data_IF_603100927932
#
_entry.id   IF_603100927932
#
_cell.length_a   1.000
_cell.length_b   1.000
_cell.length_c   1.000
_cell.angle_alpha   90.00
_cell.angle_beta   90.00
_cell.angle_gamma   90.00
#
_symmetry.space_group_name_H-M   'P 1'
#
loop_
_entity.id
_entity.type
_entity.pdbx_description
1 polymer ?
#
# COMPACT_ATOMS: atom_id res chain seq x y z
N UNK A 1 -18.98 18.65 18.10
CA UNK A 1 -19.73 17.27 17.25
C UNK A 1 -18.94 17.58 16.38
N UNK A 2 -19.00 16.16 16.12
CA UNK A 2 -18.22 15.85 14.12
C UNK A 2 -19.50 15.03 14.09
N UNK A 3 -19.74 14.80 12.41
CA UNK A 3 -20.87 14.17 11.76
C UNK A 3 -20.04 13.12 10.61
N UNK A 4 -19.31 12.63 10.36
CA UNK A 4 -18.86 11.29 10.23
C UNK A 4 -18.36 10.43 11.11
N UNK A 5 -19.13 9.14 11.40
CA UNK A 5 -18.58 8.07 12.25
C UNK A 5 -17.53 6.92 11.45
N UNK A 6 -17.22 7.32 10.45
CA UNK A 6 -16.48 6.56 9.61
C UNK A 6 -15.25 6.37 9.64
N UNK A 7 -14.73 7.52 10.32
CA UNK A 7 -13.10 8.11 11.19
C UNK A 7 -13.10 7.13 12.45
N UNK A 8 -12.61 6.00 12.80
CA UNK A 8 -12.49 5.84 14.12
C UNK A 8 -11.20 6.70 14.79
N UNK A 9 -11.12 6.62 16.20
CA UNK A 9 -10.47 6.96 17.51
C UNK A 9 -10.55 8.30 17.84
N UNK A 10 -12.34 9.12 17.42
CA UNK A 10 -12.46 10.45 17.83
C UNK A 10 -13.85 10.19 18.29
N UNK A 11 -14.47 10.41 19.34
CA UNK A 11 -16.02 10.84 19.63
C UNK A 11 -16.51 11.41 19.10
N UNK A 12 -17.73 11.07 18.89
CA UNK A 12 -18.66 11.88 18.10
C UNK A 12 -19.07 13.24 18.55
N UNK A 13 -19.29 13.60 20.39
CA UNK A 13 -19.21 14.70 20.61
C UNK A 13 -18.44 14.32 21.76
N UNK A 14 -17.98 15.38 22.85
CA UNK A 14 -17.62 15.64 23.89
C UNK A 14 -17.66 17.44 24.80
N UNK A 15 -16.77 17.37 25.51
CA UNK A 15 -16.45 18.55 26.04
C UNK A 15 -15.51 18.76 26.45
N UNK A 16 -14.95 20.30 26.06
CA UNK A 16 -12.92 20.68 26.52
C UNK A 16 -12.32 20.39 25.07
N UNK A 17 -11.05 20.00 25.59
CA UNK A 17 -10.57 19.98 24.49
C UNK A 17 -10.56 18.44 23.61
N UNK A 18 -10.02 18.90 22.47
CA UNK A 18 -9.89 17.80 21.78
C UNK A 18 -8.96 16.54 22.12
N UNK A 19 -9.15 15.52 22.33
CA UNK A 19 -8.04 14.57 23.08
C UNK A 19 -7.29 14.46 21.85
N UNK A 20 -5.98 14.16 22.42
CA UNK A 20 -4.66 13.57 21.21
C UNK A 20 -5.48 12.19 20.99
N UNK A 21 -5.55 11.66 19.73
CA UNK A 21 -6.00 10.53 19.59
C UNK A 21 -4.81 10.14 18.10
N UNK A 22 -5.47 8.69 17.29
CA UNK A 22 -5.05 7.96 17.04
C UNK A 22 -6.40 8.31 15.88
N UNK A 23 -6.27 8.10 14.43
CA UNK A 23 -7.34 8.18 13.77
C UNK A 23 -7.08 7.45 12.96
N UNK A 24 -8.04 6.57 12.50
CA UNK A 24 -8.39 5.55 11.30
C UNK A 24 -9.15 5.21 10.72
N UNK A 25 -8.74 5.10 9.40
CA UNK A 25 -10.05 5.33 8.16
C UNK A 25 -9.74 3.78 7.61
N UNK A 26 -10.80 2.66 8.21
CA UNK A 26 -11.42 1.66 7.28
C UNK A 26 -12.07 1.26 5.93
N UNK A 27 -12.48 2.46 5.59
CA UNK A 27 -12.90 2.30 3.86
C UNK A 27 -11.93 2.63 2.90
N UNK A 28 -12.27 2.40 1.92
CA UNK A 28 -11.65 2.44 0.78
C UNK A 28 -11.16 3.42 -0.09
N UNK A 29 -12.00 5.01 0.91
CA UNK A 29 -12.06 6.44 0.33
C UNK A 29 -11.12 7.06 1.54
N UNK A 30 -11.00 8.04 1.23
CA UNK A 30 -10.55 9.13 1.91
C UNK A 30 -11.96 9.93 2.58
N UNK A 31 -11.83 10.14 4.07
CA UNK A 31 -12.68 10.29 4.72
C UNK A 31 -13.16 11.67 5.13
N UNK A 32 -13.74 12.39 5.28
CA UNK A 32 -14.01 14.37 5.51
C UNK A 32 -14.88 13.89 6.89
N UNK A 33 -14.15 14.54 7.94
CA UNK A 33 -14.75 14.52 9.30
C UNK A 33 -15.26 16.42 9.62
N UNK A 34 -16.06 16.84 9.60
CA UNK A 34 -16.53 18.34 9.82
C UNK A 34 -16.89 18.00 11.26
N UNK A 35 -15.66 19.48 12.51
CA UNK A 35 -15.75 19.41 13.88
C UNK A 35 -16.30 20.86 13.97
N UNK A 36 -16.78 20.39 14.25
CA UNK A 36 -18.39 21.83 15.35
C UNK A 36 -17.46 22.15 16.86
N UNK A 37 -17.21 23.25 17.04
CA UNK A 37 -16.91 23.59 18.28
C UNK A 37 -17.75 24.84 18.49
N UNK A 38 -18.71 24.78 19.84
CA UNK A 38 -19.75 25.77 20.39
C UNK A 38 -18.95 25.87 21.50
N UNK A 39 -18.53 27.66 21.84
CA UNK A 39 -17.99 27.59 22.93
C UNK A 39 -19.44 28.27 23.99
N UNK A 40 -19.43 28.18 25.35
CA UNK A 40 -20.16 28.01 26.66
C UNK A 40 -19.68 28.37 27.41
N UNK A 41 -19.99 29.59 28.11
CA UNK A 41 -19.78 30.17 29.35
C UNK A 41 -21.01 30.22 30.36
N UNK A 42 -20.73 30.13 31.24
CA UNK A 42 -21.17 29.70 32.84
C UNK A 42 -21.03 30.35 33.63
N UNK A 43 -21.82 31.24 34.51
CA UNK A 43 -21.67 32.11 35.47
C UNK A 43 -22.73 32.06 36.42
N UNK A 44 -22.78 32.18 37.42
CA UNK A 44 -23.71 32.20 38.59
C UNK A 44 -24.96 31.03 38.24
N UNK A 45 -25.01 30.11 37.62
CA UNK A 45 -26.26 29.38 36.74
C UNK A 45 -27.14 29.93 35.25
N UNK A 46 -26.40 31.02 34.97
CA UNK A 46 -26.62 31.54 33.34
C UNK A 46 -25.53 30.83 32.58
N UNK A 47 -26.00 30.46 31.37
CA UNK A 47 -25.42 29.90 30.27
C UNK A 47 -25.97 30.76 29.60
N UNK A 48 -24.65 31.42 28.57
CA UNK A 48 -24.42 32.12 27.25
C UNK A 48 -24.04 30.72 26.10
N UNK A 49 -23.91 31.35 25.07
CA UNK A 49 -23.22 30.30 24.27
C UNK A 49 -23.21 31.59 22.89
N UNK A 50 -22.01 31.24 21.86
CA UNK A 50 -21.56 32.03 20.93
C UNK A 50 -21.94 31.26 20.11
N UNK A 51 -21.10 31.80 18.46
CA UNK A 51 -20.81 31.36 17.50
C UNK A 51 -20.53 30.43 17.63
N UNK A 52 -20.73 29.18 16.48
CA UNK A 52 -19.70 27.81 16.23
C UNK A 52 -18.92 27.82 15.46
N UNK A 53 -17.55 27.41 15.60
CA UNK A 53 -16.67 27.60 14.34
C UNK A 53 -16.33 26.18 13.87
N UNK A 54 -15.76 25.78 12.87
CA UNK A 54 -15.93 24.67 12.24
C UNK A 54 -14.92 24.51 11.48
N UNK A 55 -14.19 23.39 11.42
CA UNK A 55 -13.26 22.84 10.57
C UNK A 55 -13.19 21.19 10.60
N UNK A 56 -12.66 20.92 9.60
CA UNK A 56 -12.62 19.73 8.75
C UNK A 56 -11.15 18.56 9.12
N UNK A 57 -11.11 17.46 9.22
CA UNK A 57 -9.81 16.46 9.51
C UNK A 57 -10.76 15.82 8.16
N UNK A 58 -9.28 15.15 7.08
CA UNK A 58 -9.11 14.36 6.53
C UNK A 58 -8.63 13.51 6.62
N UNK A 59 -9.08 11.91 7.11
CA UNK A 59 -8.25 10.69 6.86
C UNK A 59 -8.17 9.61 5.44
N UNK A 60 -7.00 9.66 5.35
CA UNK A 60 -6.61 9.15 4.49
C UNK A 60 -6.96 7.39 4.33
N UNK A 61 -7.06 6.56 3.40
CA UNK A 61 -7.44 4.80 3.47
C UNK A 61 -5.89 4.49 3.89
N UNK A 62 -5.96 3.05 4.53
CA UNK A 62 -5.05 2.17 4.64
C UNK A 62 -5.09 1.71 3.04
N UNK A 63 -3.73 1.20 2.38
CA UNK A 63 -3.49 1.24 1.13
C UNK A 63 -3.31 -0.75 1.36
N UNK A 64 -4.46 -1.20 1.00
CA UNK A 64 -4.31 -2.87 1.15
C UNK A 64 -4.55 -3.13 -0.21
N UNK A 65 -3.30 -4.12 -0.41
CA UNK A 65 -2.71 -4.48 -1.98
C UNK A 65 -2.83 -5.76 -1.71
N UNK A 66 -3.91 -6.61 -2.91
CA UNK A 66 -4.04 -7.98 -3.14
C UNK A 66 -2.52 -8.56 -2.99
N UNK A 67 -2.71 -10.19 -2.85
CA UNK A 67 -1.96 -10.93 -2.64
C UNK A 67 -1.18 -11.40 -4.00
N UNK A 68 0.69 -11.37 -3.97
CA UNK A 68 0.89 -11.89 -5.33
C UNK A 68 1.27 -13.63 -4.79
N UNK A 69 1.42 -14.13 -5.79
CA UNK A 69 1.71 -15.75 -5.68
C UNK A 69 2.92 -15.73 -6.20
N UNK A 70 3.78 -16.63 -5.28
CA UNK A 70 5.45 -17.33 -6.16
C UNK A 70 5.21 -17.63 -7.08
N UNK A 71 6.47 -17.26 -8.15
CA UNK A 71 6.70 -17.59 -9.24
C UNK A 71 7.78 -18.65 -9.17
N UNK A 72 7.43 -19.71 -9.90
CA UNK A 72 8.85 -20.79 -10.66
C UNK A 72 8.98 -20.66 -12.63
N UNK A 73 9.63 -19.84 -12.76
CA UNK A 73 10.00 -19.85 -14.24
C UNK A 73 11.44 -20.72 -14.51
N UNK A 74 11.20 -21.53 -15.92
CA UNK A 74 12.50 -21.97 -16.22
C UNK A 74 13.83 -20.59 -17.02
N UNK A 75 15.06 -21.00 -16.69
CA UNK A 75 16.02 -20.06 -17.66
C UNK A 75 15.44 -19.85 -19.31
N UNK A 76 15.23 -18.61 -19.60
CA UNK A 76 15.07 -18.09 -20.78
C UNK A 76 13.57 -18.13 -21.49
N UNK A 77 12.66 -18.15 -20.10
CA UNK A 77 11.42 -17.98 -19.90
C UNK A 77 11.25 -16.48 -19.96
N UNK A 78 10.18 -16.59 -20.81
CA UNK A 78 9.86 -15.12 -20.28
C UNK A 78 8.49 -14.50 -19.45
N UNK A 79 8.57 -14.24 -18.34
CA UNK A 79 7.55 -14.02 -17.53
C UNK A 79 6.67 -13.22 -18.18
N UNK A 80 5.27 -13.13 -17.54
CA UNK A 80 4.33 -11.87 -18.01
C UNK A 80 4.52 -10.54 -17.26
N UNK A 81 4.29 -9.77 -17.53
CA UNK A 81 4.01 -8.57 -16.65
C UNK A 81 2.98 -8.46 -15.59
N UNK A 82 3.20 -8.41 -14.65
CA UNK A 82 2.14 -8.75 -13.16
C UNK A 82 1.57 -6.78 -12.97
N UNK A 83 0.30 -6.75 -13.38
CA UNK A 83 0.07 -5.51 -12.69
C UNK A 83 -0.78 -5.74 -10.92
N UNK A 84 -0.17 -4.75 -10.27
CA UNK A 84 -0.78 -4.64 -9.05
C UNK A 84 -2.06 -4.01 -8.88
N UNK A 85 -3.03 -4.26 -7.70
CA UNK A 85 -3.58 -3.58 -7.49
C UNK A 85 -4.15 -3.89 -6.03
N UNK A 86 -4.76 -2.65 -5.49
CA UNK A 86 -5.29 -2.82 -4.42
C UNK A 86 -6.75 -1.88 -4.25
N UNK A 87 -7.23 -2.36 -3.06
CA UNK A 87 -8.82 -1.90 -2.53
C UNK A 87 -9.00 -0.70 -3.06
N UNK A 88 -8.15 0.76 -2.95
CA UNK A 88 -8.62 1.97 -3.21
C UNK A 88 -9.50 2.48 -3.64
N UNK A 89 -10.39 3.41 -4.10
CA UNK A 89 -11.39 3.58 -4.98
C UNK A 89 -11.33 5.09 -5.21
N UNK A 90 -10.57 5.97 -4.81
CA UNK A 90 -9.98 7.19 -4.91
C UNK A 90 -8.81 7.43 -5.00
N UNK A 91 -8.47 9.05 -5.04
CA UNK A 91 -7.17 9.20 -5.10
C UNK A 91 -6.13 8.68 -6.39
N UNK A 92 -4.96 8.27 -6.30
CA UNK A 92 -4.28 7.19 -6.56
C UNK A 92 -3.33 6.60 -5.92
N UNK A 93 -2.88 5.60 -6.41
CA UNK A 93 -1.67 4.76 -5.79
C UNK A 93 -1.07 4.12 -6.36
N UNK A 94 0.23 4.51 -6.25
CA UNK A 94 1.13 4.18 -7.08
C UNK A 94 2.41 2.88 -6.15
N UNK A 95 3.20 2.30 -7.15
CA UNK A 95 3.69 1.14 -6.51
C UNK A 95 5.57 0.95 -6.94
N UNK A 96 6.19 0.55 -5.61
CA UNK A 96 7.18 0.83 -5.69
C UNK A 96 7.85 -0.35 -5.39
N UNK A 97 8.62 -0.92 -6.48
CA UNK A 97 9.09 -3.21 -6.21
C UNK A 97 10.73 -2.55 -6.01
N UNK A 98 11.33 -3.79 -5.62
CA UNK A 98 12.32 -3.99 -5.34
C UNK A 98 13.05 -5.16 -5.27
N UNK A 99 13.70 -5.75 -6.18
CA UNK A 99 14.60 -7.04 -6.05
C UNK A 99 15.79 -7.60 -5.53
N UNK A 100 15.82 -8.54 -4.52
CA UNK A 100 17.12 -8.65 -3.87
C UNK A 100 18.28 -9.37 -4.46
N UNK A 101 18.09 -10.21 -5.93
CA UNK A 101 18.60 -10.73 -6.98
C UNK A 101 18.00 -10.60 -8.42
N UNK A 102 19.10 -9.30 -8.55
CA UNK A 102 18.73 -9.25 -10.17
C UNK A 102 19.72 -9.96 -11.44
N UNK A 103 20.27 -11.45 -10.64
CA UNK A 103 20.62 -12.45 -11.72
C UNK A 103 19.82 -13.06 -11.90
N UNK A 104 18.09 -13.02 -11.70
CA UNK A 104 17.06 -14.24 -12.19
C UNK A 104 16.82 -13.02 -13.91
N UNK A 105 17.13 -12.20 -13.91
CA UNK A 105 16.89 -11.35 -15.46
C UNK A 105 16.12 -10.39 -15.07
N UNK A 106 15.34 -9.76 -13.98
CA UNK A 106 14.77 -8.80 -13.30
C UNK A 106 15.68 -7.72 -12.65
N UNK A 107 15.30 -6.36 -13.24
CA UNK A 107 16.11 -5.47 -12.39
C UNK A 107 15.76 -5.37 -11.23
N UNK A 108 17.29 -4.49 -10.29
CA UNK A 108 17.16 -4.67 -8.42
C UNK A 108 16.01 -3.88 -8.17
N UNK A 109 15.52 -3.10 -9.02
CA UNK A 109 14.59 -2.19 -8.27
C UNK A 109 13.39 -1.43 -9.79
N UNK A 110 12.38 -1.21 -9.62
CA UNK A 110 11.27 -0.29 -10.26
C UNK A 110 9.94 0.64 -9.65
N UNK A 111 9.27 1.51 -10.38
CA UNK A 111 7.83 1.83 -10.14
C UNK A 111 7.00 1.22 -11.48
N UNK A 112 5.75 1.29 -10.91
CA UNK A 112 4.47 0.90 -11.81
C UNK A 112 4.34 -1.08 -10.99
N UNK A 113 3.82 -1.32 -12.44
CA UNK A 113 3.50 -2.71 -12.83
C UNK A 113 5.16 -3.50 -12.41
N UNK A 114 5.02 -4.45 -12.14
CA UNK A 114 6.37 -5.28 -12.90
C UNK A 114 6.49 -5.84 -13.93
N UNK A 115 7.63 -5.57 -14.48
CA UNK A 115 7.85 -5.52 -15.92
C UNK A 115 7.84 -7.32 -16.13
N UNK A 116 7.57 -7.48 -17.72
CA UNK A 116 7.74 -8.61 -18.20
C UNK A 116 9.34 -8.39 -18.33
N UNK A 117 10.13 -9.75 -17.89
CA UNK A 117 11.60 -10.00 -17.68
C UNK A 117 11.79 -11.44 -18.68
N UNK A 118 13.13 -11.72 -19.37
CA UNK A 118 13.47 -13.03 -19.57
C UNK A 118 14.44 -13.80 -18.44
N UNK A 119 14.27 -14.59 -17.98
CA UNK A 119 14.06 -15.47 -16.72
C UNK A 119 15.77 -16.13 -17.33
N UNK A 120 16.73 -15.10 -16.22
CA UNK A 120 18.40 -15.77 -16.40
C UNK A 120 18.74 -16.56 -15.09
N UNK A 121 19.50 -17.51 -15.24
CA UNK A 121 19.94 -18.28 -14.39
C UNK A 121 21.57 -18.88 -14.97
N UNK A 122 22.53 -18.53 -14.71
CA UNK A 122 24.11 -19.02 -14.78
C UNK A 122 24.40 -19.96 -14.20
N UNK A 123 23.59 -20.08 -13.09
CA UNK A 123 24.09 -21.66 -12.41
C UNK A 123 23.45 -23.03 -12.34
N UNK A 124 24.38 -23.85 -11.88
CA UNK A 124 23.48 -24.98 -11.75
C UNK A 124 22.69 -25.59 -10.74
N UNK A 125 21.90 -24.34 -10.05
CA UNK A 125 21.53 -24.67 -8.71
C UNK A 125 19.94 -23.52 -9.15
N UNK A 126 18.63 -23.65 -8.46
CA UNK A 126 17.82 -22.57 -8.35
C UNK A 126 18.53 -21.39 -8.05
N UNK A 127 17.68 -20.53 -8.33
CA UNK A 127 18.21 -18.86 -8.54
C UNK A 127 16.73 -18.80 -7.65
N UNK A 128 16.88 -18.04 -6.48
CA UNK A 128 15.81 -17.31 -5.92
C UNK A 128 15.84 -15.98 -5.48
N UNK A 129 14.96 -14.86 -6.02
CA UNK A 129 14.89 -13.77 -5.59
C UNK A 129 13.39 -13.40 -4.47
N UNK A 130 13.70 -12.71 -3.73
CA UNK A 130 12.57 -12.09 -2.81
C UNK A 130 12.33 -10.77 -3.85
N UNK A 131 11.44 -10.63 -4.21
CA UNK A 131 10.22 -9.77 -4.57
C UNK A 131 9.57 -8.91 -3.39
N UNK A 132 10.16 -7.13 -2.83
CA UNK A 132 9.60 -6.67 -2.44
C UNK A 132 8.48 -5.71 -2.82
N UNK A 133 7.16 -5.19 -2.73
CA UNK A 133 6.76 -4.41 -3.08
C UNK A 133 5.54 -3.53 -2.10
N UNK A 134 5.58 -2.16 -2.56
CA UNK A 134 5.19 -0.76 -1.48
C UNK A 134 4.39 -0.52 -2.01
N UNK A 135 2.87 0.22 -2.08
CA UNK A 135 1.69 1.14 -2.60
C UNK A 135 2.13 1.86 -1.62
N UNK A 136 2.08 3.22 -2.55
CA UNK A 136 1.59 4.31 -1.83
C UNK A 136 0.59 5.21 -2.61
N UNK A 137 0.00 5.32 -1.55
CA UNK A 137 -1.42 6.27 -1.76
C UNK A 137 -1.15 7.58 -1.81
N UNK A 138 -1.96 8.91 -2.78
CA UNK A 138 -1.57 9.78 -2.46
C UNK A 138 -3.13 10.32 -3.22
N UNK A 139 -3.80 11.87 -1.94
CA UNK A 139 -4.64 12.37 -1.84
C UNK A 139 -4.64 13.75 -1.90
N UNK A 140 -5.05 14.84 -2.56
CA UNK A 140 -5.02 15.85 -2.22
C UNK A 140 -3.28 16.42 -1.67
N UNK A 141 -2.39 16.33 -2.22
CA UNK A 141 -0.91 16.40 -2.10
C UNK A 141 -0.19 15.83 -0.77
N UNK A 142 -1.25 14.96 -0.16
CA UNK A 142 -0.94 14.45 1.01
C UNK A 142 -0.67 12.62 0.79
N UNK A 143 0.47 12.23 0.80
CA UNK A 143 0.86 10.74 0.33
C UNK A 143 0.96 9.75 1.48
N UNK A 144 0.96 8.77 2.05
CA UNK A 144 0.75 7.22 2.92
C UNK A 144 0.77 6.33 2.07
N UNK A 145 1.72 5.84 2.84
CA UNK A 145 2.59 4.24 2.21
C UNK A 145 1.76 3.28 3.27
N UNK A 146 1.57 2.50 2.31
CA UNK A 146 0.85 1.33 2.80
C UNK A 146 1.75 -0.17 3.54
N UNK A 147 1.02 -0.87 3.97
CA UNK A 147 1.91 -1.98 3.96
C UNK A 147 2.45 -2.78 2.89
N UNK A 148 4.28 -3.37 2.65
CA UNK A 148 4.47 -3.70 1.63
C UNK A 148 4.31 -5.48 2.22
N UNK A 149 4.15 -5.71 0.61
CA UNK A 149 3.95 -7.20 0.85
C UNK A 149 5.36 -7.92 -0.03
N UNK A 150 5.49 -9.54 0.18
CA UNK A 150 7.21 -10.12 -0.20
C UNK A 150 6.78 -11.17 -1.40
N UNK A 151 7.31 -11.54 -2.04
CA UNK A 151 7.02 -12.89 -2.77
C UNK A 151 7.84 -13.34 -3.20
N UNK A 152 8.28 -14.30 -4.22
CA UNK A 152 9.38 -15.01 -4.21
C UNK A 152 9.42 -15.46 -5.54
N UNK A 153 10.54 -15.59 -6.86
CA UNK A 153 10.64 -15.64 -8.01
C UNK A 153 12.11 -16.80 -8.25
N UNK A 154 11.53 -17.83 -8.46
CA UNK A 154 12.65 -19.18 -8.18
C UNK A 154 12.61 -18.91 -10.15
N UNK A 155 14.15 -19.14 -10.57
CA UNK A 155 14.43 -19.86 -11.87
C UNK A 155 15.04 -20.70 -12.19
N UNK A 156 14.71 -21.86 -12.38
CA UNK A 156 15.10 -23.05 -12.28
C UNK A 156 16.42 -22.80 -13.51
N UNK A 157 17.26 -23.79 -13.41
CA UNK A 157 18.50 -23.57 -14.24
C UNK A 157 18.76 -24.76 -15.40
N UNK A 158 19.09 -24.60 -16.51
CA UNK A 158 18.91 -25.68 -17.60
C UNK A 158 19.65 -26.99 -17.57
N UNK A 159 19.16 -27.87 -17.38
CA UNK A 159 19.89 -29.12 -17.74
C UNK A 159 20.58 -28.89 -19.02
N UNK A 160 21.94 -29.56 -18.80
CA UNK A 160 23.21 -29.56 -20.18
C UNK A 160 23.14 -31.44 -19.78
N UNK A 161 23.16 -32.08 -20.52
CA UNK A 161 23.83 -33.63 -20.70
C UNK A 161 25.04 -33.11 -21.39
N UNK A 162 25.72 -33.91 -20.96
CA UNK A 162 27.32 -34.34 -21.59
C UNK A 162 27.18 -34.81 -22.96
N UNK A 163 27.11 -33.85 -23.77
CA UNK A 163 26.80 -35.08 -25.46
C UNK A 163 25.96 -33.73 -26.50
N UNK A 164 25.48 -32.60 -26.14
CA UNK A 164 24.89 -31.82 -27.29
C UNK A 164 23.32 -31.92 -27.25
N UNK A 165 22.55 -32.38 -26.22
CA UNK A 165 21.21 -32.33 -25.89
C UNK A 165 20.58 -31.23 -24.79
N UNK A 166 20.22 -30.16 -25.27
CA UNK A 166 19.27 -29.17 -24.19
C UNK A 166 18.43 -29.44 -24.02
N UNK A 167 18.17 -30.08 -22.62
CA UNK A 167 16.61 -30.59 -22.53
C UNK A 167 16.22 -28.73 -21.34
N UNK A 168 15.09 -28.28 -22.31
CA UNK A 168 14.47 -27.32 -21.57
C UNK A 168 13.04 -27.60 -20.70
N UNK A 169 13.12 -27.25 -19.44
CA UNK A 169 12.20 -27.52 -18.29
C UNK A 169 10.48 -27.74 -18.78
#
# INVERSE_FOLDING_TARGET
>A
SRDNDSIGGLAMSGTGNIPATVLTNTTNTAQVDTITVTPVYTNNGKTCTDESITFTITVNPEVVMNTVEDWTLCVGETSPEYVYTSTITDGTVTYGWSNDNSAIGLAAAGSGNLPSFVAANSTSADLIAEVKVAPTYANNGISCQGDSINFHITVRPSIKTPGNVAFTC
#
